data_IF_511076654452
#
_entry.id   IF_511076654452
#
_cell.length_a   1.000
_cell.length_b   1.000
_cell.length_c   1.000
_cell.angle_alpha   90.00
_cell.angle_beta   90.00
_cell.angle_gamma   90.00
#
_symmetry.space_group_name_H-M   'P 1'
#
loop_
_entity.id
_entity.type
_entity.pdbx_description
1 polymer ?
#
# COMPACT_ATOMS: atom_id res chain seq x y z
N UNK A 1 -23.39 -13.29 -51.87
CA UNK A 1 -22.59 -13.96 -50.83
C UNK A 1 -21.20 -14.04 -50.97
N UNK A 2 -20.77 -14.10 -51.96
CA UNK A 2 -19.18 -14.03 -51.84
C UNK A 2 -18.49 -12.72 -51.06
N UNK A 3 -19.41 -11.54 -51.29
CA UNK A 3 -18.98 -10.17 -50.79
C UNK A 3 -19.18 -10.27 -49.16
N UNK A 4 -20.24 -10.64 -49.08
CA UNK A 4 -21.11 -10.93 -47.46
C UNK A 4 -19.75 -11.49 -46.37
N UNK A 5 -19.66 -12.58 -46.99
CA UNK A 5 -18.57 -14.04 -46.77
C UNK A 5 -16.85 -13.40 -46.04
N UNK A 6 -16.90 -12.42 -47.63
CA UNK A 6 -15.13 -11.88 -47.41
C UNK A 6 -15.08 -10.56 -46.44
N UNK A 7 -15.96 -9.92 -46.21
CA UNK A 7 -16.33 -9.00 -45.07
C UNK A 7 -16.62 -9.18 -44.02
N UNK A 8 -16.96 -10.65 -43.58
CA UNK A 8 -17.37 -11.04 -42.37
C UNK A 8 -16.31 -12.28 -42.13
N UNK A 9 -15.37 -12.38 -42.71
CA UNK A 9 -14.17 -13.18 -42.71
C UNK A 9 -12.80 -12.28 -42.05
N UNK A 10 -12.63 -11.00 -43.13
CA UNK A 10 -12.43 -9.58 -42.81
C UNK A 10 -12.74 -9.31 -41.33
N UNK A 11 -13.13 -8.71 -40.83
CA UNK A 11 -13.56 -8.61 -39.22
C UNK A 11 -13.35 -9.69 -38.22
N UNK A 12 -13.56 -10.53 -38.54
CA UNK A 12 -13.18 -11.59 -37.83
C UNK A 12 -12.20 -11.84 -37.33
N UNK A 13 -10.76 -11.98 -38.54
CA UNK A 13 -9.28 -11.84 -38.49
C UNK A 13 -8.77 -10.66 -38.03
N UNK A 14 -9.50 -9.35 -37.78
CA UNK A 14 -9.13 -8.61 -37.14
C UNK A 14 -9.27 -8.60 -35.90
N UNK A 15 -10.57 -8.86 -35.56
CA UNK A 15 -11.30 -9.04 -34.11
C UNK A 15 -10.20 -9.74 -33.52
N UNK A 16 -10.11 -11.09 -33.99
CA UNK A 16 -8.69 -11.75 -33.24
C UNK A 16 -7.93 -11.11 -33.39
N UNK A 17 -7.48 -10.51 -34.07
CA UNK A 17 -5.59 -10.22 -34.10
C UNK A 17 -5.82 -9.19 -32.90
N UNK A 18 -6.47 -8.39 -32.93
CA UNK A 18 -6.66 -7.46 -31.52
C UNK A 18 -7.05 -8.03 -30.45
N UNK A 19 -7.45 -8.54 -30.05
CA UNK A 19 -7.94 -10.23 -28.88
C UNK A 19 -6.23 -10.68 -28.22
N UNK A 20 -5.39 -11.09 -29.47
CA UNK A 20 -4.00 -11.74 -29.13
C UNK A 20 -3.40 -10.37 -28.16
N UNK A 21 -3.24 -9.00 -29.25
CA UNK A 21 -2.73 -8.14 -28.30
C UNK A 21 -3.55 -7.30 -27.23
N UNK A 22 -4.66 -7.78 -27.03
CA UNK A 22 -4.66 -6.94 -25.67
C UNK A 22 -4.36 -8.40 -24.19
N UNK A 23 -3.63 -9.60 -24.81
CA UNK A 23 -3.89 -10.96 -23.79
C UNK A 23 -2.15 -10.68 -24.00
N UNK A 24 -1.69 -9.46 -24.60
CA UNK A 24 -0.27 -9.44 -24.20
C UNK A 24 0.09 -9.04 -23.10
N UNK A 25 0.98 -10.23 -22.24
CA UNK A 25 1.34 -10.15 -20.46
C UNK A 25 2.25 -9.30 -20.74
N UNK A 26 3.25 -8.51 -21.21
CA UNK A 26 3.50 -7.43 -21.60
C UNK A 26 3.48 -5.92 -21.31
N UNK A 27 1.77 -5.98 -21.01
CA UNK A 27 0.89 -4.88 -21.02
C UNK A 27 0.24 -4.85 -19.72
N UNK A 28 0.38 -5.78 -19.04
CA UNK A 28 0.10 -6.03 -17.60
C UNK A 28 0.86 -5.05 -16.48
N UNK A 29 0.38 -4.37 -15.56
CA UNK A 29 1.26 -3.67 -14.40
C UNK A 29 2.32 -4.20 -14.25
N UNK A 30 4.13 -4.35 -14.61
CA UNK A 30 4.78 -5.18 -13.69
C UNK A 30 4.83 -5.05 -12.04
N UNK A 31 3.84 -5.94 -11.43
CA UNK A 31 4.52 -6.26 -10.10
C UNK A 31 5.74 -6.83 -9.79
N UNK A 32 6.23 -6.58 -8.81
CA UNK A 32 7.04 -7.17 -8.45
C UNK A 32 6.87 -8.40 -7.38
N UNK A 33 7.04 -9.58 -7.71
CA UNK A 33 6.28 -10.61 -6.70
C UNK A 33 6.47 -12.13 -6.49
N UNK A 34 6.70 -12.69 -7.63
CA UNK A 34 6.51 -14.16 -7.98
C UNK A 34 7.90 -14.64 -8.82
N UNK A 35 9.23 -14.70 -8.25
CA UNK A 35 10.06 -15.20 -9.12
C UNK A 35 9.98 -16.81 -8.98
N UNK A 36 9.02 -17.30 -10.46
CA UNK A 36 9.01 -18.77 -11.38
C UNK A 36 10.57 -18.62 -11.83
N UNK A 37 11.35 -19.08 -11.55
CA UNK A 37 12.54 -19.75 -12.09
C UNK A 37 12.61 -19.72 -13.43
N UNK A 38 13.23 -18.59 -14.39
CA UNK A 38 13.05 -18.79 -15.60
C UNK A 38 13.39 -20.31 -16.58
N UNK A 39 13.96 -21.01 -15.49
CA UNK A 39 13.82 -22.74 -15.94
C UNK A 39 12.80 -23.44 -15.37
N UNK A 40 12.27 -23.24 -14.36
CA UNK A 40 10.59 -23.97 -13.97
C UNK A 40 9.87 -24.05 -15.01
N UNK A 41 10.18 -25.38 -15.68
CA UNK A 41 9.20 -25.99 -16.30
C UNK A 41 8.49 -27.03 -16.01
N UNK A 42 7.27 -26.79 -16.21
CA UNK A 42 6.17 -28.11 -15.93
C UNK A 42 7.21 -29.57 -16.46
N UNK A 43 6.82 -30.23 -15.45
CA UNK A 43 7.34 -31.84 -15.61
C UNK A 43 6.99 -32.43 -16.23
N UNK A 44 5.33 -32.00 -16.90
CA UNK A 44 4.48 -33.23 -17.82
C UNK A 44 4.18 -32.31 -19.39
N UNK A 45 4.34 -30.84 -18.83
CA UNK A 45 4.23 -30.39 -20.67
C UNK A 45 5.77 -29.36 -21.18
N UNK A 46 6.45 -29.35 -20.43
CA UNK A 46 7.69 -28.80 -20.28
C UNK A 46 7.57 -27.39 -21.19
N UNK A 47 6.44 -27.20 -20.40
CA UNK A 47 6.15 -25.28 -20.75
C UNK A 47 6.49 -23.99 -19.17
N UNK A 48 7.12 -23.69 -19.75
CA UNK A 48 7.86 -22.50 -18.81
C UNK A 48 6.46 -22.48 -17.68
N UNK A 49 6.64 -22.33 -16.09
CA UNK A 49 5.61 -22.32 -15.05
C UNK A 49 5.45 -20.51 -14.86
N UNK A 50 6.91 -20.27 -15.63
CA UNK A 50 6.90 -18.62 -15.21
C UNK A 50 6.49 -17.59 -16.28
N UNK A 51 4.81 -17.07 -15.97
CA UNK A 51 4.11 -15.86 -16.79
C UNK A 51 5.06 -14.83 -16.70
N UNK A 52 5.81 -14.53 -15.82
CA UNK A 52 6.51 -13.05 -15.63
C UNK A 52 8.08 -13.80 -15.57
N UNK A 53 8.91 -13.82 -16.79
CA UNK A 53 10.09 -14.08 -16.81
C UNK A 53 10.89 -12.76 -16.24
N UNK A 54 12.11 -12.93 -15.84
CA UNK A 54 13.04 -11.82 -15.20
C UNK A 54 12.26 -10.94 -14.43
N UNK A 55 12.13 -10.79 -13.01
CA UNK A 55 11.45 -10.34 -12.05
C UNK A 55 12.71 -10.95 -11.02
N UNK A 56 13.13 -9.84 -10.36
CA UNK A 56 14.09 -10.33 -9.46
C UNK A 56 13.00 -10.50 -8.23
N UNK A 57 14.05 -11.79 -7.56
CA UNK A 57 12.67 -12.06 -6.22
C UNK A 57 13.05 -10.74 -5.32
N UNK A 58 11.46 -10.75 -4.53
CA UNK A 58 11.66 -9.59 -3.69
C UNK A 58 11.06 -10.60 -2.47
N UNK A 59 11.56 -10.64 -1.95
CA UNK A 59 11.93 -10.79 -0.43
C UNK A 59 12.23 -10.24 0.67
N UNK A 60 11.99 -10.41 1.67
CA UNK A 60 12.51 -9.86 3.04
C UNK A 60 12.23 -8.15 2.73
N UNK A 61 13.01 -7.44 3.47
CA UNK A 61 12.94 -6.47 3.59
C UNK A 61 12.15 -4.83 2.98
N UNK A 62 12.88 -5.54 1.66
CA UNK A 62 12.53 -5.22 0.24
C UNK A 62 10.67 -5.28 0.23
N UNK A 63 10.44 -6.40 0.12
CA UNK A 63 8.78 -6.89 0.35
C UNK A 63 8.53 -5.75 1.21
N UNK A 64 8.65 -5.81 2.58
CA UNK A 64 7.79 -4.95 3.74
C UNK A 64 8.39 -4.16 2.70
N UNK A 65 9.24 -3.14 2.74
CA UNK A 65 9.13 -1.52 2.57
C UNK A 65 8.25 -1.62 1.20
N UNK A 66 7.95 -1.88 0.60
CA UNK A 66 7.13 -1.86 -1.06
C UNK A 66 5.32 -2.05 -0.70
N UNK A 67 5.37 -2.97 0.30
CA UNK A 67 4.04 -3.23 1.06
C UNK A 67 3.45 -2.15 1.86
N UNK A 68 4.38 -1.25 2.83
CA UNK A 68 3.91 -0.65 2.97
C UNK A 68 3.90 0.99 2.57
N UNK A 69 4.46 0.99 1.34
CA UNK A 69 4.21 2.17 0.67
C UNK A 69 3.18 2.04 -0.32
N UNK A 70 2.69 1.03 -0.68
CA UNK A 70 1.92 0.58 -1.81
C UNK A 70 0.14 1.10 -0.98
N UNK A 71 0.14 0.40 0.11
CA UNK A 71 -1.15 1.34 0.85
C UNK A 71 -1.26 2.70 1.45
N UNK A 72 0.14 2.62 1.58
CA UNK A 72 0.07 4.70 2.67
C UNK A 72 -0.55 5.60 0.96
N UNK A 73 0.38 5.74 0.27
CA UNK A 73 -1.15 6.99 -0.46
C UNK A 73 -2.13 6.67 -0.73
N UNK A 74 -3.05 5.67 -0.76
CA UNK A 74 -4.59 5.26 -0.62
C UNK A 74 -5.54 5.32 0.52
N UNK A 75 -4.67 5.01 1.78
CA UNK A 75 -4.94 4.95 3.01
C UNK A 75 -4.48 6.26 3.83
N UNK A 76 -4.82 7.69 3.65
CA UNK A 76 -4.34 8.62 4.30
C UNK A 76 -6.19 9.52 5.22
N UNK A 77 -5.98 9.02 6.37
CA UNK A 77 -7.15 9.69 7.55
C UNK A 77 -7.08 11.13 7.45
N UNK A 78 -7.44 11.84 6.87
CA UNK A 78 -7.81 13.41 6.67
C UNK A 78 -9.16 13.76 7.70
N UNK A 79 -8.97 13.59 8.72
CA UNK A 79 -9.77 13.99 9.78
C UNK A 79 -9.56 14.97 10.30
N UNK A 80 -10.52 16.35 10.38
CA UNK A 80 -10.77 17.11 10.69
C UNK A 80 -11.41 17.23 12.09
N UNK A 81 -11.51 17.57 13.07
CA UNK A 81 -12.22 17.54 14.34
C UNK A 81 -12.87 19.98 13.92
N UNK A 82 -13.51 20.06 13.77
CA UNK A 82 -14.09 21.17 13.88
C UNK A 82 -13.83 22.03 15.04
N UNK A 83 -13.49 21.74 16.08
CA UNK A 83 -13.15 21.93 17.36
C UNK A 83 -12.09 22.68 17.39
N UNK A 84 -11.01 21.65 16.65
CA UNK A 84 -10.01 22.44 16.64
C UNK A 84 -9.54 23.79 16.30
N UNK A 85 -10.57 24.34 15.57
CA UNK A 85 -10.41 25.57 15.06
C UNK A 85 -10.39 26.86 16.35
N UNK A 86 -10.61 26.40 17.65
CA UNK A 86 -10.57 27.46 18.92
C UNK A 86 -9.11 27.03 19.16
N UNK A 87 -8.29 26.03 18.98
CA UNK A 87 -6.99 26.11 19.83
C UNK A 87 -6.30 26.79 18.84
N UNK A 88 -5.74 27.61 20.18
CA UNK A 88 -4.28 28.46 19.70
C UNK A 88 -3.19 28.26 19.40
N UNK A 89 -2.98 27.20 20.66
CA UNK A 89 -1.72 26.97 20.79
C UNK A 89 -1.39 25.32 20.86
N UNK A 90 -0.64 23.86 20.37
CA UNK A 90 -0.43 22.65 21.16
C UNK A 90 0.40 22.77 21.90
N UNK A 91 0.56 22.13 23.05
CA UNK A 91 1.66 21.76 23.73
C UNK A 91 2.70 20.59 24.03
N UNK A 92 2.12 19.76 23.32
CA UNK A 92 2.38 18.34 23.31
C UNK A 92 1.60 17.12 23.52
N UNK A 93 2.12 15.69 23.69
CA UNK A 93 1.13 15.19 24.11
C UNK A 93 0.52 15.07 26.23
N UNK A 94 -0.60 14.80 26.54
CA UNK A 94 -0.89 14.96 27.51
C UNK A 94 -0.84 15.96 28.35
N UNK A 95 -0.68 17.11 28.00
CA UNK A 95 -0.97 18.27 28.38
C UNK A 95 -2.31 19.37 27.20
N UNK A 96 -2.89 19.72 27.79
CA UNK A 96 -3.93 20.56 27.24
C UNK A 96 -3.86 21.64 26.38
N UNK A 97 -4.07 21.29 25.44
CA UNK A 97 -3.79 23.00 24.26
C UNK A 97 -4.34 24.24 24.57
N UNK A 98 -3.84 25.12 24.57
CA UNK A 98 -4.79 26.55 24.41
C UNK A 98 -5.32 26.77 24.19
N UNK A 99 -6.59 27.34 24.45
CA UNK A 99 -7.97 27.43 23.74
C UNK A 99 -8.37 28.78 23.36
N UNK A 100 -9.36 29.11 22.95
CA UNK A 100 -9.76 30.29 22.71
C UNK A 100 -11.12 30.55 23.68
N UNK A 101 -11.12 30.84 24.77
CA UNK A 101 -11.77 30.76 25.93
C UNK A 101 -11.07 30.57 27.12
N UNK A 102 -12.15 29.92 28.33
CA UNK A 102 -11.37 30.16 29.77
C UNK A 102 -10.41 28.58 29.59
N UNK A 103 -8.99 29.19 30.21
CA UNK A 103 -8.50 28.22 29.92
C UNK A 103 -8.03 27.34 31.41
N UNK A 104 -8.51 25.88 30.89
CA UNK A 104 -8.64 25.26 32.22
C UNK A 104 -7.39 24.76 32.68
N UNK A 105 -7.10 25.09 33.93
CA UNK A 105 -5.89 24.59 34.68
C UNK A 105 -6.14 23.51 35.57
N UNK A 106 -5.38 22.19 35.18
CA UNK A 106 -5.71 20.83 35.70
C UNK A 106 -4.71 20.66 36.89
N UNK A 107 -4.83 21.57 37.69
CA UNK A 107 -4.05 21.14 38.99
C UNK A 107 -3.35 19.55 39.37
N UNK A 108 -2.56 18.80 39.57
CA UNK A 108 -2.31 17.71 40.42
C UNK A 108 -2.74 17.42 41.38
N UNK A 109 -3.45 16.44 41.57
CA UNK A 109 -4.40 16.12 43.16
C UNK A 109 -3.43 15.96 44.10
N UNK A 110 -2.10 16.18 43.94
CA UNK A 110 -0.84 16.08 45.31
C UNK A 110 -0.24 17.19 44.42
N UNK A 111 0.53 18.13 45.46
CA UNK A 111 0.97 19.22 45.96
C UNK A 111 2.53 18.90 45.24
N UNK A 112 3.18 17.46 45.46
CA UNK A 112 4.42 16.86 44.89
C UNK A 112 4.01 15.38 44.76
N UNK A 113 4.91 15.10 43.68
CA UNK A 113 4.76 13.61 43.65
C UNK A 113 6.32 13.29 44.14
N UNK A 114 6.35 11.96 44.69
CA UNK A 114 7.90 11.73 45.01
C UNK A 114 8.50 10.64 43.50
N UNK A 115 9.59 11.46 42.74
CA UNK A 115 9.83 10.86 41.56
C UNK A 115 10.86 10.03 42.08
N UNK A 116 10.18 8.78 42.21
CA UNK A 116 11.33 7.82 42.08
C UNK A 116 12.60 7.91 40.82
N UNK A 117 13.55 7.65 41.65
CA UNK A 117 14.65 7.40 40.60
C UNK A 117 15.16 6.45 40.24
N UNK A 118 15.99 5.97 39.15
CA UNK A 118 16.03 4.69 38.68
C UNK A 118 16.97 3.57 39.10
N UNK A 119 17.40 4.09 40.85
CA UNK A 119 18.14 3.81 41.62
C UNK A 119 17.61 2.48 42.63
N UNK A 120 16.29 2.60 42.62
CA UNK A 120 15.64 2.09 43.57
C UNK A 120 15.28 0.65 43.42
N UNK A 121 16.54 -0.30 44.03
CA UNK A 121 16.25 -2.09 44.71
C UNK A 121 15.14 -1.54 45.00
N UNK A 122 14.67 -3.02 44.60
CA UNK A 122 13.35 -3.83 45.74
C UNK A 122 14.02 -4.85 45.81
N UNK A 123 14.38 -4.86 47.01
CA UNK A 123 14.77 -6.37 48.01
C UNK A 123 13.47 -7.30 47.52
#
# INVERSE_FOLDING_TARGET
>A
MKTLIGTVAALAIVGFSVSVALANPALLPKHEGYPAKSEAKSPVTGQPLANDTGQTNMGGDKAITKSITSTDNHVQQNLSDPNNHRIKEKHGAGQLPSVQGPQIKIAPPVTSATKISGNRKIE
#
